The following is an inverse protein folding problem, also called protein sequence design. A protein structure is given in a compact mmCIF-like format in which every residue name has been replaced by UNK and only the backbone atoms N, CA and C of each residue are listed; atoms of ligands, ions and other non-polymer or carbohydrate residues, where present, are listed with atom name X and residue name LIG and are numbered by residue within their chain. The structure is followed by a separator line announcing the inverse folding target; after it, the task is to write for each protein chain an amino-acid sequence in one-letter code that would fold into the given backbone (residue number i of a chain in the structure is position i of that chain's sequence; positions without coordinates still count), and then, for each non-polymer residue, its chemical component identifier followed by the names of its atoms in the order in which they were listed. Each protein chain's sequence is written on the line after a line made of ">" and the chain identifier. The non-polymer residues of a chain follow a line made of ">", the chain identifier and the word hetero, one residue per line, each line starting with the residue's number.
data_IF_382914282316
#
_entry.id   IF_382914282316
#
_cell.length_a   1.000
_cell.length_b   1.000
_cell.length_c   1.000
_cell.angle_alpha   90.00
_cell.angle_beta   90.00
_cell.angle_gamma   90.00
#
_symmetry.space_group_name_H-M   'P 1'
#
loop_
_entity.id
_entity.type
_entity.pdbx_description
1 polymer ?
#
# COMPACT_ATOMS: atom_id res chain seq x y z
N UNK A 1 -28.11 42.25 5.60
CA UNK A 1 -27.70 42.48 4.42
C UNK A 1 -26.23 42.27 4.98
N UNK A 2 -25.18 40.87 3.94
CA UNK A 2 -23.50 41.53 4.29
C UNK A 2 -22.86 43.08 4.06
N UNK A 3 -22.26 42.66 5.25
CA UNK A 3 -21.48 44.21 5.33
C UNK A 3 -20.70 44.01 4.47
N UNK A 4 -20.31 45.32 3.29
CA UNK A 4 -18.74 45.06 2.76
C UNK A 4 -17.91 44.91 3.88
N UNK A 5 -17.87 45.19 4.71
CA UNK A 5 -16.48 44.15 5.57
C UNK A 5 -16.30 42.87 5.44
N UNK A 6 -17.71 42.19 5.83
CA UNK A 6 -17.73 40.69 5.33
C UNK A 6 -17.42 39.86 4.28
N UNK A 7 -17.70 40.81 2.81
CA UNK A 7 -17.05 40.42 1.67
C UNK A 7 -15.55 40.99 1.84
N UNK A 8 -14.90 41.93 2.20
CA UNK A 8 -13.48 42.26 1.96
C UNK A 8 -12.68 40.78 3.00
N UNK A 9 -13.20 40.40 4.34
CA UNK A 9 -12.67 39.43 4.78
C UNK A 9 -12.68 38.42 4.26
N UNK A 10 -13.70 38.19 3.56
CA UNK A 10 -13.99 36.68 2.89
C UNK A 10 -13.23 36.23 1.77
N UNK A 11 -12.97 37.82 1.13
CA UNK A 11 -11.81 38.04 -0.40
C UNK A 11 -10.51 37.54 0.33
N UNK A 12 -10.30 38.20 1.40
CA UNK A 12 -8.60 37.83 2.37
C UNK A 12 -8.69 36.23 2.61
N UNK A 13 -9.57 35.66 3.28
CA UNK A 13 -9.64 34.54 3.14
C UNK A 13 -8.99 33.52 1.85
N UNK A 14 -9.93 33.85 0.99
CA UNK A 14 -9.69 33.06 -0.05
C UNK A 14 -8.42 33.35 -0.73
N UNK A 15 -8.11 34.35 -0.65
CA UNK A 15 -6.75 34.58 -1.30
C UNK A 15 -5.97 33.83 -0.40
N UNK A 16 -5.61 33.85 0.97
CA UNK A 16 -4.93 33.25 2.27
C UNK A 16 -4.91 31.72 1.85
N UNK A 17 -6.17 30.89 1.52
CA UNK A 17 -6.36 29.72 0.97
C UNK A 17 -5.44 29.65 -0.30
N UNK A 18 -5.68 30.27 -1.24
CA UNK A 18 -5.45 30.21 -2.72
C UNK A 18 -4.15 29.92 -2.74
N UNK A 19 -3.33 30.61 -1.61
CA UNK A 19 -1.55 31.03 -1.56
C UNK A 19 -0.90 29.54 -0.90
N UNK A 20 -1.43 29.46 0.08
CA UNK A 20 -1.26 28.09 0.95
C UNK A 20 -1.94 26.86 0.49
N UNK A 21 -2.40 26.46 -0.78
CA UNK A 21 -2.92 25.78 -1.83
C UNK A 21 -1.79 25.68 -2.78
N UNK A 22 -1.69 26.65 -3.21
CA UNK A 22 -0.44 27.33 -4.09
C UNK A 22 0.96 26.62 -3.99
N UNK A 23 1.15 26.94 -2.55
CA UNK A 23 2.54 26.60 -2.12
C UNK A 23 2.47 25.02 -1.61
N UNK A 24 1.27 24.00 -1.27
CA UNK A 24 1.07 22.52 -1.24
C UNK A 24 1.54 22.21 -2.11
N UNK A 25 0.63 22.61 -3.74
CA UNK A 25 0.68 21.89 -4.80
C UNK A 25 2.50 21.77 -5.24
N UNK A 26 2.96 22.82 -5.21
CA UNK A 26 4.62 22.63 -5.45
C UNK A 26 4.72 21.97 -4.78
N UNK A 27 5.42 21.88 -3.27
CA UNK A 27 6.04 20.90 -2.31
C UNK A 27 5.35 19.61 -3.00
N UNK A 28 4.41 19.37 -2.80
CA UNK A 28 3.78 17.76 -3.27
C UNK A 28 3.98 17.29 -5.06
N UNK A 29 3.68 18.54 -6.03
CA UNK A 29 4.98 18.08 -7.35
C UNK A 29 6.35 17.75 -6.99
N UNK A 30 7.08 18.37 -6.15
CA UNK A 30 8.44 18.36 -6.04
C UNK A 30 8.44 17.21 -5.51
N UNK A 31 7.92 16.21 -4.45
CA UNK A 31 7.62 15.24 -3.80
C UNK A 31 7.49 13.86 -4.75
N UNK A 32 6.30 14.06 -5.54
CA UNK A 32 5.88 12.98 -6.81
C UNK A 32 6.55 12.75 -7.49
N UNK A 33 7.75 14.22 -8.11
CA UNK A 33 8.65 13.74 -9.08
C UNK A 33 10.16 12.98 -8.16
N UNK A 34 10.13 13.30 -7.32
CA UNK A 34 11.24 12.30 -6.71
C UNK A 34 10.99 10.68 -6.17
N UNK A 35 9.40 10.93 -5.34
CA UNK A 35 9.10 9.21 -5.52
C UNK A 35 9.23 8.96 -7.03
N UNK A 36 8.64 9.46 -7.86
CA UNK A 36 8.68 8.59 -9.46
C UNK A 36 10.36 8.73 -10.04
N UNK A 37 11.24 9.32 -9.70
CA UNK A 37 12.63 8.58 -9.77
C UNK A 37 12.95 7.77 -9.08
N UNK A 38 12.97 7.44 -8.04
CA UNK A 38 12.89 5.95 -6.92
C UNK A 38 12.75 4.85 -7.21
N UNK A 39 11.27 4.79 -7.97
CA UNK A 39 10.73 4.01 -8.64
C UNK A 39 11.31 3.91 -9.74
N UNK A 40 11.52 4.59 -10.83
CA UNK A 40 12.32 4.29 -11.90
C UNK A 40 14.02 3.65 -11.25
N UNK A 41 14.41 4.24 -10.63
CA UNK A 41 16.12 3.83 -10.46
C UNK A 41 15.77 2.79 -9.51
N UNK A 42 14.22 2.19 -9.31
CA UNK A 42 14.65 0.74 -8.54
C UNK A 42 13.94 -0.49 -9.60
N UNK A 43 13.37 0.17 -9.99
CA UNK A 43 12.89 -0.73 -11.56
C UNK A 43 13.69 -1.59 -11.96
N UNK A 44 14.60 -1.32 -12.68
CA UNK A 44 15.28 -2.37 -12.68
C UNK A 44 15.74 -3.83 -11.81
N UNK A 45 15.84 -3.26 -10.76
CA UNK A 45 16.22 -4.44 -9.60
C UNK A 45 15.28 -5.18 -9.34
N UNK A 46 13.89 -4.41 -9.41
CA UNK A 46 12.54 -5.14 -9.31
C UNK A 46 12.75 -6.02 -10.27
N UNK A 47 12.79 -5.73 -11.26
CA UNK A 47 12.49 -7.04 -12.66
C UNK A 47 13.69 -7.75 -12.98
N UNK A 48 14.71 -7.92 -12.54
CA UNK A 48 16.30 -8.59 -12.40
C UNK A 48 15.60 -9.60 -11.39
N UNK A 49 14.92 -9.03 -10.07
CA UNK A 49 14.34 -9.91 -8.74
C UNK A 49 13.58 -10.38 -9.39
N UNK A 50 12.47 -10.05 -9.91
CA UNK A 50 11.18 -11.01 -10.49
C UNK A 50 11.96 -12.19 -11.52
N UNK A 51 13.41 -12.12 -12.79
CA UNK A 51 13.09 -12.93 -13.47
C UNK A 51 13.86 -14.34 -12.77
N UNK A 52 14.89 -13.70 -11.67
CA UNK A 52 15.24 -14.88 -10.71
C UNK A 52 14.44 -15.60 -10.37
N UNK A 53 13.51 -14.53 -9.26
CA UNK A 53 12.49 -15.96 -8.76
C UNK A 53 11.67 -16.47 -9.95
N UNK A 54 11.03 -16.00 -10.83
CA UNK A 54 10.47 -16.81 -12.25
C UNK A 54 11.45 -17.73 -12.37
N UNK A 55 12.23 -17.56 -12.69
CA UNK A 55 13.81 -19.11 -13.17
C UNK A 55 13.71 -19.89 -12.02
N UNK A 56 13.85 -19.57 -10.77
CA UNK A 56 13.71 -20.59 -9.34
C UNK A 56 12.61 -21.50 -9.68
N UNK A 57 11.46 -20.64 -9.58
CA UNK A 57 10.30 -21.47 -9.63
C UNK A 57 10.03 -21.62 -10.32
N UNK A 58 10.51 -22.06 -11.50
CA UNK A 58 10.23 -22.58 -13.18
C UNK A 58 10.52 -24.33 -12.37
N UNK A 59 12.04 -23.99 -11.92
CA UNK A 59 12.53 -25.19 -11.49
C UNK A 59 12.88 -26.04 -10.60
N UNK A 60 11.76 -25.34 -9.66
CA UNK A 60 11.04 -26.24 -8.64
C UNK A 60 10.22 -26.91 -8.95
N UNK A 61 8.88 -26.52 -10.18
CA UNK A 61 7.74 -27.18 -10.01
C UNK A 61 8.29 -28.45 -10.90
N UNK A 62 9.42 -28.64 -10.94
CA UNK A 62 9.91 -30.25 -11.67
C UNK A 62 10.32 -31.21 -10.59
N UNK A 63 10.47 -30.61 -9.34
CA UNK A 63 11.02 -31.12 -7.93
C UNK A 63 9.80 -31.67 -7.08
N UNK A 64 9.47 -32.87 -7.34
CA UNK A 64 8.82 -33.83 -6.56
C UNK A 64 9.11 -33.66 -5.29
N UNK A 65 8.05 -33.32 -4.10
CA UNK A 65 8.09 -33.28 -2.89
C UNK A 65 8.92 -33.14 -1.88
N UNK A 66 10.32 -32.27 -2.19
CA UNK A 66 11.41 -32.22 -1.50
C UNK A 66 11.88 -30.53 -1.12
N UNK A 67 11.50 -29.91 -1.95
CA UNK A 67 12.49 -28.36 -1.30
C UNK A 67 11.31 -27.44 -0.18
N UNK A 68 11.50 -27.81 0.79
CA UNK A 68 11.18 -27.14 1.97
C UNK A 68 11.27 -25.85 2.09
N UNK A 69 10.24 -24.67 1.24
CA UNK A 69 10.28 -23.54 0.62
C UNK A 69 9.42 -22.57 1.10
N UNK A 70 8.60 -22.70 2.31
CA UNK A 70 7.61 -21.95 2.70
C UNK A 70 6.80 -20.60 2.09
N UNK A 71 7.60 -20.09 1.32
CA UNK A 71 7.23 -18.88 0.48
C UNK A 71 6.36 -19.73 -0.39
N UNK A 72 6.56 -20.68 -1.66
CA UNK A 72 5.92 -21.41 -2.24
C UNK A 72 4.87 -22.27 -1.98
N UNK A 73 4.85 -22.98 -1.05
CA UNK A 73 3.73 -23.52 -0.58
C UNK A 73 2.06 -23.06 -0.44
N UNK A 74 1.28 -23.28 -1.35
CA UNK A 74 0.06 -23.01 -1.56
C UNK A 74 -0.62 -23.75 -0.13
N UNK A 75 -1.65 -22.93 0.33
CA UNK A 75 -2.09 -23.77 1.66
C UNK A 75 -3.82 -23.43 1.11
N UNK A 76 -4.70 -24.12 1.95
CA UNK A 76 -6.02 -24.10 2.20
C UNK A 76 -6.44 -22.46 2.80
N UNK A 77 -6.92 -20.82 2.85
CA UNK A 77 -6.59 -19.74 2.82
C UNK A 77 -7.90 -19.54 3.84
N UNK A 78 -7.41 -19.71 5.00
CA UNK A 78 -8.41 -19.30 6.41
C UNK A 78 -8.38 -18.01 7.05
N UNK A 79 -6.87 -17.78 6.94
CA UNK A 79 -6.33 -16.72 7.60
C UNK A 79 -5.88 -16.23 6.42
N UNK A 80 -5.52 -14.45 6.32
CA UNK A 80 -5.58 -13.52 5.36
C UNK A 80 -4.87 -12.61 6.16
N UNK A 81 -3.38 -12.15 5.46
CA UNK A 81 -2.87 -10.50 6.84
C UNK A 81 -2.64 -9.53 5.51
N UNK A 82 -3.58 -8.79 5.56
CA UNK A 82 -3.62 -7.28 4.53
C UNK A 82 -2.61 -6.70 5.05
N UNK A 83 -1.55 -6.26 3.76
CA UNK A 83 -0.92 -5.29 3.98
C UNK A 83 -1.64 -3.92 3.80
N UNK A 84 -1.57 -3.28 4.31
CA UNK A 84 -2.32 -1.65 4.00
C UNK A 84 -1.76 -0.23 3.76
N UNK A 85 -2.21 -0.25 2.86
CA UNK A 85 -0.89 1.33 2.04
C UNK A 85 -1.58 2.37 1.99
N UNK A 86 -1.34 3.52 2.72
CA UNK A 86 -2.11 4.55 2.65
C UNK A 86 -1.23 5.87 3.16
N UNK A 87 -1.44 7.59 2.71
CA UNK A 87 -0.66 8.28 3.38
C UNK A 87 -1.18 8.68 4.92
N UNK A 88 -0.46 9.42 5.25
CA UNK A 88 -0.56 9.43 6.67
C UNK A 88 -1.13 11.41 6.81
N UNK A 89 -1.18 11.47 5.69
CA UNK A 89 -1.93 13.35 5.22
C UNK A 89 -3.04 13.03 4.86
N UNK A 90 -3.85 13.96 5.38
CA UNK A 90 -5.28 14.15 3.91
C UNK A 90 -5.10 15.05 2.88
N UNK A 91 -5.99 15.96 2.50
CA UNK A 91 -6.00 16.83 1.00
C UNK A 91 -5.71 15.85 -0.24
N UNK A 92 -5.63 14.41 -0.10
CA UNK A 92 -4.94 13.98 -1.59
C UNK A 92 -6.06 13.53 -2.31
N UNK A 93 -7.61 14.05 -2.15
CA UNK A 93 -8.64 13.92 -2.96
C UNK A 93 -9.29 12.42 -2.99
N UNK A 94 -9.41 12.05 -4.10
CA UNK A 94 -10.58 10.33 -3.69
C UNK A 94 -9.43 9.48 -3.10
N UNK A 95 -7.86 9.35 -3.50
CA UNK A 95 -7.24 8.59 -2.85
C UNK A 95 -7.45 7.97 -1.39
N UNK A 96 -8.00 8.39 -0.42
CA UNK A 96 -7.60 7.44 0.68
C UNK A 96 -8.91 7.06 0.50
N UNK A 97 -10.46 7.20 0.14
CA UNK A 97 -11.53 7.00 0.00
C UNK A 97 -11.58 5.64 -0.90
N UNK A 98 -11.24 5.54 -2.33
CA UNK A 98 -11.13 4.60 -2.72
C UNK A 98 -10.09 3.38 -2.52
N UNK A 99 -9.09 3.57 -1.75
CA UNK A 99 -7.98 2.48 -0.84
C UNK A 99 -9.08 2.21 0.21
N UNK A 100 -10.06 2.58 1.09
CA UNK A 100 -10.99 2.41 2.21
C UNK A 100 -11.89 1.56 1.71
N UNK A 101 -12.51 2.12 0.36
CA UNK A 101 -13.41 1.08 -0.35
C UNK A 101 -13.27 -0.43 -0.65
N UNK A 102 -12.15 -0.03 -1.34
CA UNK A 102 -11.30 -1.18 -1.86
C UNK A 102 -11.04 -2.47 -0.19
N UNK A 103 -10.75 -2.05 0.08
CA UNK A 103 -10.39 -2.49 1.63
C UNK A 103 -11.10 -3.13 2.78
N UNK A 104 -11.98 -1.88 2.42
CA UNK A 104 -14.27 -2.83 2.68
C UNK A 104 -14.48 -3.60 2.06
N UNK A 105 -14.31 -3.84 0.90
CA UNK A 105 -15.11 -4.24 -0.43
C UNK A 105 -14.19 -5.85 0.20
N UNK A 106 -13.01 -5.86 0.19
CA UNK A 106 -12.31 -6.99 0.32
C UNK A 106 -12.44 -7.87 1.36
N UNK A 107 -12.83 -7.20 2.97
CA UNK A 107 -12.86 -7.45 3.93
C UNK A 107 -14.44 -8.02 4.37
N UNK A 108 -15.24 -7.41 3.68
CA UNK A 108 -16.73 -7.94 3.83
C UNK A 108 -17.22 -9.41 2.69
N UNK A 109 -16.13 -9.30 1.51
CA UNK A 109 -16.21 -10.39 0.33
C UNK A 109 -15.60 -11.62 0.87
N UNK A 110 -14.85 -11.90 1.81
CA UNK A 110 -13.83 -12.58 1.89
C UNK A 110 -14.55 -13.85 3.12
N UNK A 111 -14.36 -14.79 3.24
CA UNK A 111 -14.82 -16.03 3.79
C UNK A 111 -13.94 -15.98 4.91
N UNK A 112 -12.29 -15.63 5.03
CA UNK A 112 -11.53 -16.14 5.39
C UNK A 112 -11.25 -14.52 6.49
N UNK A 113 -10.54 -15.29 7.60
CA UNK A 113 -10.33 -14.37 9.01
C UNK A 113 -9.30 -12.94 8.53
N UNK A 114 -9.82 -11.81 8.50
CA UNK A 114 -8.47 -10.47 7.48
C UNK A 114 -7.66 -9.97 9.26
N UNK A 115 -6.58 -9.89 8.91
CA UNK A 115 -5.68 -9.00 9.95
C UNK A 115 -5.20 -8.23 9.35
N UNK A 116 -4.69 -7.01 9.76
CA UNK A 116 -4.29 -5.90 8.59
C UNK A 116 -3.19 -4.80 9.23
N UNK A 117 -2.10 -5.13 8.45
CA UNK A 117 -0.83 -4.59 8.66
C UNK A 117 -1.15 -2.77 8.38
N UNK A 118 -1.36 -1.62 8.71
CA UNK A 118 -1.53 -0.64 8.60
C UNK A 118 -0.29 -0.08 8.61
N UNK A 119 0.31 0.67 6.88
CA UNK A 119 1.00 1.49 6.79
C UNK A 119 0.42 3.05 6.44
N UNK A 120 0.78 4.06 7.58
CA UNK A 120 -0.16 5.17 7.72
C UNK A 120 -1.47 5.05 8.27
N UNK A 121 -1.30 6.47 8.36
CA UNK A 121 -2.30 7.05 10.11
C UNK A 121 -3.61 7.25 9.29
N UNK A 122 -3.80 7.20 8.18
CA UNK A 122 -5.35 7.44 7.50
C UNK A 122 -6.24 5.61 7.33
N UNK A 123 -5.15 4.72 6.80
CA UNK A 123 -5.73 3.62 6.78
C UNK A 123 -5.74 2.68 8.41
N UNK A 124 -5.00 3.19 9.29
CA UNK A 124 -4.89 2.77 10.64
C UNK A 124 -6.06 2.91 11.30
N UNK A 125 -6.53 4.58 11.26
CA UNK A 125 -7.71 4.85 12.15
C UNK A 125 -8.70 4.67 11.07
N UNK A 126 -9.08 4.43 9.94
CA UNK A 126 -9.98 3.51 8.85
C UNK A 126 -10.11 2.48 10.21
N UNK A 127 -9.40 1.18 9.65
CA UNK A 127 -9.40 -0.45 10.35
C UNK A 127 -9.81 -0.27 11.93
N UNK A 128 -8.92 0.39 12.71
CA UNK A 128 -9.54 0.76 14.32
C UNK A 128 -11.25 1.11 14.54
N UNK A 129 -11.47 2.07 13.45
CA UNK A 129 -12.88 2.80 13.65
C UNK A 129 -13.86 1.73 12.98
N UNK A 130 -13.29 1.08 12.09
CA UNK A 130 -14.20 -0.26 11.96
C UNK A 130 -14.81 -1.82 12.98
N UNK A 131 -13.95 -1.40 13.96
CA UNK A 131 -13.14 -3.15 14.69
C UNK A 131 -12.64 -3.74 13.80
N UNK A 132 -12.29 -3.60 12.97
CA UNK A 132 -11.22 -4.66 12.46
C UNK A 132 -10.30 -4.99 13.22
N UNK A 133 -9.66 -6.12 13.06
CA UNK A 133 -8.38 -6.47 13.25
C UNK A 133 -6.73 -5.98 12.85
N UNK A 134 -6.67 -4.89 13.90
CA UNK A 134 -5.38 -4.25 13.42
C UNK A 134 -4.04 -4.79 14.03
N UNK A 135 -3.25 -5.87 13.53
CA UNK A 135 -2.01 -6.64 13.60
C UNK A 135 -1.14 -5.73 14.27
N UNK A 136 -0.51 -5.04 12.90
CA UNK A 136 0.74 -3.90 13.49
C UNK A 136 0.13 -2.66 12.73
N UNK A 137 1.23 -1.86 12.91
CA UNK A 137 1.31 -0.26 12.45
C UNK A 137 2.65 0.47 12.23
N UNK A 138 2.66 0.90 11.04
CA UNK A 138 3.92 1.16 10.37
C UNK A 138 3.59 2.93 9.96
N UNK A 139 4.93 3.83 10.20
CA UNK A 139 4.60 4.72 9.60
C UNK A 139 6.44 4.70 8.83
N UNK A 140 6.24 5.30 7.39
CA UNK A 140 7.31 5.42 6.57
C UNK A 140 7.22 7.01 5.79
N UNK A 141 7.91 7.26 5.88
CA UNK A 141 8.65 8.47 5.66
C UNK A 141 8.41 9.10 4.25
N UNK A 142 8.20 10.09 3.76
CA UNK A 142 7.88 10.45 2.41
C UNK A 142 9.20 10.16 1.46
N UNK A 143 9.99 10.37 2.17
CA UNK A 143 11.73 9.27 1.40
C UNK A 143 11.73 8.07 1.79
N UNK A 144 11.12 6.96 1.38
CA UNK A 144 11.40 5.39 1.90
C UNK A 144 12.41 5.18 1.65
N UNK A 145 13.56 4.53 2.39
CA UNK A 145 14.52 3.39 1.97
C UNK A 145 14.32 2.16 2.32
N UNK A 146 14.46 1.31 1.60
CA UNK A 146 14.84 -0.43 2.12
C UNK A 146 14.74 -0.46 3.87
N UNK A 147 15.82 -0.05 4.38
CA UNK A 147 15.76 -0.04 5.78
C UNK A 147 14.28 0.32 6.45
N UNK A 148 13.47 1.13 5.96
CA UNK A 148 12.20 1.42 6.56
C UNK A 148 10.80 0.67 6.08
N UNK A 149 11.47 -0.13 5.10
CA UNK A 149 10.15 -1.44 4.36
C UNK A 149 10.94 -2.62 4.62
N UNK A 150 12.20 -2.89 5.32
CA UNK A 150 12.82 -4.24 5.47
C UNK A 150 12.21 -4.84 7.01
N UNK A 151 11.42 -4.11 7.80
CA UNK A 151 11.03 -4.47 9.02
C UNK A 151 10.08 -4.52 8.78
N UNK A 152 8.95 -4.43 8.01
CA UNK A 152 7.30 -4.76 7.54
C UNK A 152 7.42 -6.14 6.73
N UNK A 153 8.58 -6.08 5.97
CA UNK A 153 8.77 -7.50 4.96
C UNK A 153 9.62 -8.46 5.58
N UNK A 154 9.79 -8.65 6.69
CA UNK A 154 10.10 -9.70 7.70
C UNK A 154 8.97 -9.86 8.49
N UNK A 155 8.25 -9.47 8.70
CA UNK A 155 7.09 -9.70 10.03
C UNK A 155 6.33 -10.29 8.59
N UNK A 156 6.13 -10.00 7.87
CA UNK A 156 5.15 -10.61 6.54
C UNK A 156 5.38 -11.69 6.52
N UNK A 157 6.75 -12.24 6.38
CA UNK A 157 7.07 -13.08 5.57
C UNK A 157 7.21 -14.10 6.69
N UNK A 158 7.76 -13.83 8.28
CA UNK A 158 7.60 -14.58 9.26
C UNK A 158 6.61 -15.20 10.07
N UNK A 159 5.39 -14.58 9.63
CA UNK A 159 4.53 -14.65 9.76
C UNK A 159 3.30 -16.22 8.92
N UNK A 160 3.99 -15.79 7.56
CA UNK A 160 3.64 -16.39 6.83
C UNK A 160 4.45 -17.67 6.70
N UNK A 161 5.63 -17.71 6.87
CA UNK A 161 6.37 -19.16 7.14
C UNK A 161 6.33 -19.99 8.70
N UNK A 162 5.65 -19.30 9.42
CA UNK A 162 5.14 -20.11 10.93
C UNK A 162 3.65 -20.21 11.00
N UNK A 163 3.03 -20.23 9.62
CA UNK A 163 1.66 -20.64 9.18
C UNK A 163 0.51 -19.80 9.87
N UNK A 164 0.63 -18.77 10.92
CA UNK A 164 -0.13 -17.82 11.52
C UNK A 164 -1.39 -17.14 10.50
N UNK A 165 -0.71 -17.48 9.09
CA UNK A 165 -1.64 -17.09 8.17
C UNK A 165 -1.31 -17.42 7.22
N UNK A 166 -2.23 -17.84 5.87
CA UNK A 166 -2.17 -18.72 5.17
C UNK A 166 -1.67 -17.79 4.02
N UNK A 167 -2.07 -16.76 3.59
CA UNK A 167 -2.07 -15.34 2.48
C UNK A 167 -1.63 -14.46 2.70
N UNK A 168 -0.58 -14.12 2.33
CA UNK A 168 -0.28 -11.96 2.34
C UNK A 168 -0.61 -11.18 0.81
N UNK A 169 -1.82 -10.46 1.55
CA UNK A 169 -2.15 -9.35 0.15
C UNK A 169 -1.35 -7.90 0.40
N UNK A 170 -1.42 -6.96 -0.18
CA UNK A 170 -1.07 -5.69 -0.42
C UNK A 170 -2.25 -4.54 -1.11
N UNK A 171 -2.82 -4.12 -0.27
CA UNK A 171 -3.53 -2.87 -0.90
C UNK A 171 -2.94 -1.82 -1.27
N UNK A 172 -2.66 -1.30 -2.06
CA UNK A 172 -2.51 0.33 -2.24
C UNK A 172 -2.66 0.77 -3.42
N UNK A 173 -1.91 2.04 -3.84
CA UNK A 173 -3.09 2.64 -5.27
C UNK A 173 -1.30 2.68 -6.55
N UNK A 174 -1.98 2.00 -7.27
CA UNK A 174 -0.86 1.73 -8.53
C UNK A 174 -1.05 3.17 -9.28
N UNK A 175 -0.08 3.80 -9.32
CA UNK A 175 0.28 5.06 -10.14
C UNK A 175 0.87 4.78 -11.78
N UNK A 176 -0.88 5.67 -12.15
CA UNK A 176 -0.42 5.00 -13.97
C UNK A 176 -0.24 6.62 -14.47
N UNK A 177 -0.96 7.66 -13.51
CA UNK A 177 -0.23 8.64 -14.35
C UNK A 177 -0.69 10.17 -13.28
N UNK A 178 -0.25 11.56 -13.49
CA UNK A 178 -0.69 12.68 -12.63
C UNK A 178 -2.17 12.64 -12.07
N UNK A 179 -2.74 12.03 -13.11
CA UNK A 179 -4.49 12.21 -13.00
C UNK A 179 -4.90 11.31 -12.18
N UNK A 180 -4.60 10.27 -12.68
CA UNK A 180 -4.96 9.01 -12.69
C UNK A 180 -3.80 7.57 -11.97
N UNK A 181 -5.12 7.27 -10.82
CA UNK A 181 -4.45 6.31 -9.64
C UNK A 181 -5.61 5.40 -9.70
N UNK A 182 -4.52 3.78 -9.62
CA UNK A 182 -5.75 3.23 -9.43
C UNK A 182 -5.60 1.98 -8.38
N UNK A 183 -6.54 2.00 -7.78
CA UNK A 183 -6.73 0.98 -6.61
C UNK A 183 -6.35 -0.36 -6.78
N UNK A 184 -5.28 -1.11 -6.29
CA UNK A 184 -5.07 -2.43 -6.55
C UNK A 184 -4.97 -3.43 -5.14
N UNK A 185 -4.81 -4.48 -5.61
CA UNK A 185 -4.75 -5.64 -4.43
C UNK A 185 -4.03 -6.56 -5.25
N UNK A 186 -2.61 -6.55 -4.45
CA UNK A 186 -1.65 -7.48 -4.88
C UNK A 186 -1.59 -8.90 -4.72
N UNK A 187 -1.22 -9.92 -4.56
CA UNK A 187 -0.87 -11.41 -3.56
C UNK A 187 0.81 -10.86 -3.44
N UNK A 188 1.10 -10.99 -2.53
CA UNK A 188 2.51 -11.21 -2.18
C UNK A 188 2.85 -12.44 -1.90
N UNK A 189 2.47 -13.47 -1.06
CA UNK A 189 2.27 -14.45 -0.43
C UNK A 189 1.33 -15.39 -0.57
N UNK A 190 1.68 -16.35 -1.15
CA UNK A 190 2.04 -17.11 -1.62
C UNK A 190 3.01 -16.86 -3.30
N UNK A 191 4.30 -17.02 -3.06
CA UNK A 191 4.99 -16.38 -4.35
C UNK A 191 4.55 -17.54 -5.44
N UNK A 192 4.08 -16.83 -6.74
CA UNK A 192 3.13 -17.77 -7.72
C UNK A 192 4.44 -17.17 -8.81
N UNK A 193 4.36 -18.15 -9.62
CA UNK A 193 5.18 -18.03 -11.62
C UNK A 193 4.46 -16.64 -12.01
N UNK A 194 2.77 -16.59 -11.61
CA UNK A 194 1.81 -15.64 -12.21
C UNK A 194 1.44 -14.37 -11.40
N UNK A 195 2.22 -13.89 -10.50
CA UNK A 195 2.59 -12.93 -10.10
C UNK A 195 3.44 -11.78 -10.27
N UNK A 196 3.99 -12.27 -11.97
CA UNK A 196 5.15 -11.66 -13.19
C UNK A 196 4.68 -10.31 -13.62
N UNK A 197 2.85 -10.19 -13.61
CA UNK A 197 2.45 -9.40 -14.67
C UNK A 197 2.62 -7.75 -13.97
#
# INVERSE_FOLDING_TARGET
>A
MPSTKDLRDRIRSISNTAKVTGAMQLIAASKMNRAQLMVENGRPYSEHMKTVLSNLSGVTEHLDETTDMPLLKIRPVNKILMLFITPDRGLAGSLVANLTKMAASYISGSEALISVVGVGKKGQRFIARAGQDLYASYSVPDRASLDDTTSISKMLIDEYQNGNFDKVIMIHSKFINTASQKTTVTELLPISSSNSE
#
